data_IF_160909539168
#
_entry.id   IF_160909539168
#
_cell.length_a   1.000
_cell.length_b   1.000
_cell.length_c   1.000
_cell.angle_alpha   90.00
_cell.angle_beta   90.00
_cell.angle_gamma   90.00
#
_symmetry.space_group_name_H-M   'P 1'
#
loop_
_entity.id
_entity.type
_entity.pdbx_description
1 polymer ?
#
# COMPACT_ATOMS: atom_id res chain seq x y z
N UNK A 1 -13.35 28.67 -5.91
CA UNK A 1 -11.69 28.65 -7.07
C UNK A 1 -10.90 27.89 -6.55
N UNK A 2 -10.20 28.98 -5.16
CA UNK A 2 -8.87 28.50 -5.04
C UNK A 2 -8.54 27.10 -3.62
N UNK A 3 -9.66 27.11 -2.76
CA UNK A 3 -9.80 25.90 -2.12
C UNK A 3 -9.96 24.60 -2.58
N UNK A 4 -10.85 24.66 -3.49
CA UNK A 4 -11.53 23.51 -4.24
C UNK A 4 -10.78 23.07 -5.40
N UNK A 5 -9.52 23.99 -5.81
CA UNK A 5 -8.02 23.26 -6.15
C UNK A 5 -7.34 22.68 -5.54
N UNK A 6 -7.33 23.16 -4.21
CA UNK A 6 -6.21 22.65 -2.73
C UNK A 6 -6.39 21.34 -2.93
N UNK A 7 -7.91 21.10 -2.60
CA UNK A 7 -8.69 20.10 -2.08
C UNK A 7 -8.23 18.70 -3.33
N UNK A 8 -8.42 18.95 -4.54
CA UNK A 8 -8.31 17.94 -5.55
C UNK A 8 -6.47 17.94 -5.18
N UNK A 9 -5.62 18.75 -5.23
CA UNK A 9 -4.31 18.78 -4.85
C UNK A 9 -3.83 17.52 -4.35
N UNK A 10 -4.50 18.14 -2.53
CA UNK A 10 -4.46 17.39 -1.30
C UNK A 10 -5.06 16.02 -1.71
N UNK A 11 -5.79 15.53 -2.54
CA UNK A 11 -6.19 14.22 -3.41
C UNK A 11 -5.47 13.39 -4.03
N UNK A 12 -4.91 14.09 -4.99
CA UNK A 12 -3.84 13.63 -6.08
C UNK A 12 -2.44 13.52 -5.06
N UNK A 13 -1.78 14.13 -4.08
CA UNK A 13 -1.12 13.83 -3.28
C UNK A 13 -0.98 12.15 -2.71
N UNK A 14 -1.93 12.28 -1.87
CA UNK A 14 -2.38 11.00 -0.92
C UNK A 14 -2.81 9.70 -1.97
N UNK A 15 -2.93 9.69 -3.54
CA UNK A 15 -3.58 9.09 -4.25
C UNK A 15 -2.08 8.34 -3.96
N UNK A 16 -1.05 9.51 -4.77
CA UNK A 16 0.08 8.88 -5.02
C UNK A 16 1.31 8.18 -3.77
N UNK A 17 0.59 9.10 -2.68
CA UNK A 17 1.24 8.40 -1.33
C UNK A 17 0.90 6.68 -1.56
N UNK A 18 -0.54 6.45 -1.25
CA UNK A 18 -1.39 4.93 -1.68
C UNK A 18 -0.83 4.42 -2.41
N UNK A 19 -0.40 4.60 -3.51
CA UNK A 19 0.08 3.69 -4.51
C UNK A 19 1.47 3.49 -4.63
N UNK A 20 2.29 4.65 -4.08
CA UNK A 20 3.91 3.87 -3.33
C UNK A 20 3.90 3.03 -2.52
N UNK A 21 2.87 2.90 -1.08
CA UNK A 21 2.86 2.61 0.02
C UNK A 21 2.45 1.03 -0.66
N UNK A 22 1.29 1.02 -1.35
CA UNK A 22 1.01 -0.49 -1.86
C UNK A 22 1.94 -1.48 -2.47
N UNK A 23 2.70 -0.03 -3.69
CA UNK A 23 4.04 -1.28 -4.10
C UNK A 23 5.22 -1.24 -3.25
N UNK A 24 5.51 -0.89 -2.17
CA UNK A 24 6.49 -1.27 -1.07
C UNK A 24 6.04 -2.28 -0.48
N UNK A 25 4.62 -2.39 -0.40
CA UNK A 25 3.85 -3.51 0.63
C UNK A 25 4.28 -5.15 -0.17
N UNK A 26 3.66 -4.59 -1.82
CA UNK A 26 3.60 -6.06 -2.47
C UNK A 26 5.17 -6.09 -2.49
N UNK A 27 6.37 -5.58 -2.94
CA UNK A 27 7.79 -6.01 -2.51
C UNK A 27 8.03 -6.43 -1.95
N UNK A 28 7.56 -6.19 -0.67
CA UNK A 28 8.12 -7.20 0.75
C UNK A 28 7.42 -8.77 1.26
N UNK A 29 8.13 -9.32 2.08
CA UNK A 29 7.83 -10.37 2.11
C UNK A 29 6.27 -10.69 3.49
N UNK A 30 5.74 -11.33 3.22
CA UNK A 30 4.27 -11.04 4.36
C UNK A 30 5.06 -12.45 5.60
N UNK A 31 4.11 -12.61 6.56
CA UNK A 31 4.51 -13.27 7.48
C UNK A 31 5.46 -13.38 8.44
N UNK A 32 5.43 -14.11 9.23
CA UNK A 32 6.58 -14.19 10.40
C UNK A 32 7.89 -15.18 10.18
N UNK A 33 8.97 -14.80 10.98
CA UNK A 33 9.40 -15.79 11.61
C UNK A 33 9.49 -16.76 12.80
N UNK A 34 9.19 -18.28 12.14
CA UNK A 34 9.46 -19.41 12.79
C UNK A 34 10.62 -19.87 13.56
N UNK A 35 10.76 -20.20 14.66
CA UNK A 35 12.01 -20.80 14.75
C UNK A 35 12.04 -22.33 15.48
N UNK A 36 12.55 -23.10 15.05
CA UNK A 36 12.23 -25.00 14.89
C UNK A 36 13.88 -25.37 15.67
N UNK A 37 13.80 -26.40 16.60
CA UNK A 37 14.83 -27.22 17.16
C UNK A 37 14.13 -28.38 16.72
N UNK A 38 15.18 -29.27 15.87
CA UNK A 38 14.76 -30.52 15.31
C UNK A 38 16.48 -31.39 15.46
N UNK A 39 16.11 -32.26 16.27
CA UNK A 39 17.52 -33.29 16.52
C UNK A 39 18.90 -32.00 16.84
N UNK A 40 18.53 -31.59 18.07
CA UNK A 40 19.51 -30.41 18.41
C UNK A 40 19.69 -29.21 17.29
N UNK A 41 19.11 -28.98 16.40
CA UNK A 41 19.67 -28.17 15.45
C UNK A 41 18.34 -27.11 15.23
N UNK A 42 18.58 -25.90 14.95
CA UNK A 42 17.93 -24.44 15.05
C UNK A 42 17.93 -24.39 13.58
N UNK A 43 16.54 -24.06 13.02
CA UNK A 43 15.89 -23.68 11.82
C UNK A 43 15.03 -22.90 11.69
N UNK A 44 14.93 -21.92 10.80
CA UNK A 44 14.32 -20.95 10.76
C UNK A 44 13.71 -20.92 9.27
N UNK A 45 11.96 -20.42 9.79
CA UNK A 45 11.36 -20.41 8.73
C UNK A 45 10.26 -19.07 8.44
N UNK A 46 10.56 -18.63 7.26
CA UNK A 46 9.06 -17.56 7.04
C UNK A 46 7.86 -18.50 7.18
N UNK A 47 6.96 -18.11 7.73
CA UNK A 47 5.50 -18.73 7.62
C UNK A 47 4.10 -17.55 7.39
N UNK A 48 3.58 -18.62 6.21
CA UNK A 48 2.27 -17.45 5.73
C UNK A 48 1.43 -17.85 5.73
N UNK A 49 -0.15 -16.91 5.49
CA UNK A 49 -1.34 -18.18 4.84
C UNK A 49 -1.44 -17.94 3.69
N UNK A 50 -2.13 -18.66 3.28
CA UNK A 50 -1.87 -18.99 1.47
C UNK A 50 -3.54 -19.70 1.43
N UNK A 51 -4.79 -18.90 1.73
CA UNK A 51 -6.30 -18.78 2.43
C UNK A 51 -6.06 -19.48 3.16
N UNK A 52 -6.45 -21.54 3.74
CA UNK A 52 -6.93 -21.81 4.80
C UNK A 52 -5.22 -22.63 5.42
N UNK A 53 -4.44 -22.58 4.04
CA UNK A 53 -3.06 -23.11 4.43
C UNK A 53 -1.94 -22.41 4.74
N UNK A 54 -1.22 -22.73 5.91
CA UNK A 54 0.23 -22.36 6.38
C UNK A 54 0.99 -22.83 5.29
N UNK A 55 1.98 -22.10 4.85
CA UNK A 55 3.08 -22.11 3.99
C UNK A 55 4.26 -21.62 4.55
N UNK A 56 5.03 -22.47 4.53
CA UNK A 56 6.52 -22.79 5.22
C UNK A 56 7.64 -22.77 4.69
N UNK A 57 8.58 -21.43 4.39
CA UNK A 57 9.83 -21.30 3.88
C UNK A 57 11.18 -21.53 4.66
N UNK A 58 12.04 -22.34 4.36
CA UNK A 58 12.80 -22.06 5.36
C UNK A 58 13.75 -20.98 4.90
N UNK A 59 14.68 -20.18 5.93
CA UNK A 59 15.38 -18.68 5.82
C UNK A 59 16.43 -19.49 6.55
N UNK A 60 17.85 -19.46 4.88
CA UNK A 60 19.22 -19.18 5.88
C UNK A 60 19.39 -18.15 7.25
N UNK A 61 20.03 -18.84 7.55
CA UNK A 61 20.68 -18.06 8.98
C UNK A 61 21.79 -16.82 8.66
N UNK A 62 22.65 -16.60 6.95
CA UNK A 62 22.94 -15.20 6.73
C UNK A 62 22.03 -14.32 5.91
N UNK A 63 20.57 -14.60 5.96
CA UNK A 63 19.31 -13.92 5.05
C UNK A 63 18.08 -13.80 6.42
N UNK A 64 18.49 -14.51 7.26
CA UNK A 64 17.64 -13.92 8.37
C UNK A 64 17.48 -12.30 8.97
N UNK A 65 18.52 -11.86 9.25
CA UNK A 65 18.65 -10.34 9.95
C UNK A 65 17.57 -9.83 8.76
N UNK A 66 18.28 -9.72 7.48
CA UNK A 66 17.48 -8.74 6.21
C UNK A 66 15.95 -9.41 5.98
N UNK A 67 15.56 -10.53 6.43
CA UNK A 67 14.15 -11.03 5.95
C UNK A 67 13.44 -10.65 7.36
N UNK A 68 13.89 -10.93 8.65
CA UNK A 68 12.73 -9.89 10.21
C UNK A 68 12.68 -8.34 9.63
N UNK A 69 13.62 -7.77 9.53
CA UNK A 69 13.52 -6.38 8.77
C UNK A 69 12.64 -5.91 7.58
N UNK A 70 12.65 -6.94 6.71
CA UNK A 70 11.80 -6.60 5.24
C UNK A 70 10.03 -6.97 6.16
N UNK A 71 9.88 -8.27 6.82
CA UNK A 71 8.61 -8.23 7.54
C UNK A 71 8.37 -7.10 8.46
N UNK A 72 9.39 -6.85 8.96
CA UNK A 72 9.20 -5.35 9.15
C UNK A 72 8.23 -4.13 8.88
N UNK A 73 9.25 -3.71 7.89
CA UNK A 73 9.34 -2.71 6.89
C UNK A 73 8.02 -2.91 6.56
N UNK A 74 7.23 -4.22 5.89
CA UNK A 74 5.97 -4.87 5.46
C UNK A 74 5.22 -4.11 6.39
N UNK A 75 5.26 -4.33 7.79
CA UNK A 75 4.16 -4.26 8.78
C UNK A 75 3.75 -2.66 8.94
N UNK A 76 5.37 -2.53 9.13
CA UNK A 76 4.91 -0.42 8.82
C UNK A 76 4.22 0.21 7.83
N UNK A 77 4.80 -0.32 6.89
CA UNK A 77 3.73 -0.09 5.26
C UNK A 77 2.21 -0.09 5.21
N UNK A 78 1.59 -1.48 5.88
CA UNK A 78 0.28 -1.38 6.44
C UNK A 78 0.12 -1.03 7.10
N UNK A 79 0.49 -0.83 8.04
CA UNK A 79 -0.22 0.56 9.19
C UNK A 79 -0.24 1.83 8.34
N UNK A 80 1.02 2.40 7.51
CA UNK A 80 0.97 3.29 7.09
C UNK A 80 -0.31 3.58 5.87
N UNK A 81 -0.65 2.48 4.79
CA UNK A 81 -1.52 2.31 4.06
C UNK A 81 -3.05 2.53 4.67
N UNK A 82 -3.02 1.94 5.83
CA UNK A 82 -4.61 1.93 6.99
C UNK A 82 -4.90 3.77 7.25
N UNK A 83 -3.76 4.38 7.85
CA UNK A 83 -3.90 5.85 7.59
C UNK A 83 -4.10 6.75 6.66
N UNK A 84 -3.13 6.56 5.46
CA UNK A 84 -3.78 6.89 3.97
C UNK A 84 -4.90 6.77 3.71
N UNK A 85 -5.45 4.99 3.68
CA UNK A 85 -7.24 5.22 3.29
C UNK A 85 -8.11 6.07 4.00
N UNK A 86 -7.91 6.17 5.25
CA UNK A 86 -8.54 7.12 6.33
C UNK A 86 -8.54 8.61 5.82
N UNK A 87 -7.11 9.30 5.05
CA UNK A 87 -7.37 10.54 5.16
C UNK A 87 -7.73 10.63 3.63
N UNK A 88 -7.50 9.74 2.57
CA UNK A 88 -8.03 9.90 1.44
C UNK A 88 -9.90 9.62 1.11
N UNK A 89 -10.20 8.80 2.46
CA UNK A 89 -11.49 8.93 2.32
C UNK A 89 -12.17 10.02 2.87
N UNK A 90 -11.77 10.50 3.75
CA UNK A 90 -12.00 12.19 3.95
C UNK A 90 -11.94 13.29 2.90
N UNK A 91 -10.67 12.88 2.32
CA UNK A 91 -10.38 14.23 1.22
C UNK A 91 -11.62 13.96 0.16
N UNK A 92 -11.76 12.36 -0.54
CA UNK A 92 -12.52 12.03 -1.49
C UNK A 92 -14.01 13.23 -1.15
N UNK A 93 -14.84 12.95 -0.08
CA UNK A 93 -15.94 12.92 0.29
C UNK A 93 -15.83 14.46 0.14
N UNK A 94 -14.85 15.48 0.21
CA UNK A 94 -15.00 16.90 0.55
C UNK A 94 -14.84 17.29 -1.38
N UNK A 95 -13.87 16.81 -2.35
CA UNK A 95 -13.79 16.43 -3.48
C UNK A 95 -15.15 16.31 -4.25
N UNK A 96 -15.96 15.40 -3.77
CA UNK A 96 -17.22 14.65 -4.30
C UNK A 96 -18.43 15.92 -3.95
N UNK A 97 -17.98 15.96 -2.69
CA UNK A 97 -19.27 17.38 -2.11
C UNK A 97 -18.73 18.49 -3.08
N UNK A 98 -17.69 19.04 -3.57
CA UNK A 98 -17.70 19.97 -4.53
C UNK A 98 -17.78 20.01 -5.87
N UNK A 99 -18.33 19.28 -6.41
CA UNK A 99 -18.79 18.66 -7.65
C UNK A 99 -17.20 18.68 -8.42
N UNK A 100 -16.34 18.67 -8.30
CA UNK A 100 -14.96 18.34 -8.72
C UNK A 100 -14.74 17.43 -9.84
N UNK A 101 -14.72 16.56 -9.09
CA UNK A 101 -14.83 14.65 -9.44
C UNK A 101 -15.81 13.85 -8.88
N UNK A 102 -16.38 12.61 -9.28
CA UNK A 102 -16.90 11.50 -8.78
C UNK A 102 -16.35 10.54 -8.24
N UNK A 103 -16.97 10.33 -7.00
CA UNK A 103 -16.26 8.87 -6.75
C UNK A 103 -15.45 7.46 -8.17
N UNK A 104 -16.31 7.64 -8.92
CA UNK A 104 -16.02 6.66 -10.16
C UNK A 104 -14.69 7.23 -10.88
N UNK A 105 -14.72 8.48 -11.08
CA UNK A 105 -13.28 9.07 -11.38
C UNK A 105 -12.31 9.29 -10.31
N UNK A 106 -12.36 8.80 -9.41
CA UNK A 106 -11.17 8.89 -8.54
C UNK A 106 -10.84 7.44 -8.35
N UNK A 107 -11.72 6.38 -8.26
CA UNK A 107 -11.25 5.22 -8.22
C UNK A 107 -10.46 4.70 -9.73
N UNK A 108 -10.92 5.20 -10.88
CA UNK A 108 -10.36 5.09 -11.65
C UNK A 108 -8.81 6.13 -11.73
N UNK A 109 -8.53 7.26 -11.42
CA UNK A 109 -7.22 7.45 -11.26
C UNK A 109 -6.78 6.78 -10.08
N UNK A 110 -6.97 6.07 -8.80
CA UNK A 110 -6.20 5.14 -7.71
C UNK A 110 -5.92 4.14 -8.59
N UNK A 111 -6.85 3.68 -9.40
CA UNK A 111 -6.29 2.02 -10.50
C UNK A 111 -5.01 2.05 -11.34
N UNK A 112 -5.52 3.73 -11.94
CA UNK A 112 -3.97 4.11 -13.01
C UNK A 112 -3.15 4.39 -12.03
N UNK A 113 -3.17 4.84 -11.11
CA UNK A 113 -2.21 5.21 -10.03
C UNK A 113 -1.33 3.96 -9.56
N UNK A 114 -2.47 2.83 -9.50
CA UNK A 114 -0.97 1.59 -9.45
C UNK A 114 -0.80 0.91 -10.33
N UNK A 115 -1.10 1.26 -11.21
CA UNK A 115 -0.81 0.66 -12.31
C UNK A 115 0.63 1.63 -13.05
N UNK A 116 1.14 2.61 -12.20
CA UNK A 116 2.47 3.70 -12.52
C UNK A 116 1.14 4.77 -13.24
N UNK A 117 0.71 5.26 -13.35
CA UNK A 117 0.32 6.39 -14.38
C UNK A 117 0.56 7.66 -13.68
N UNK A 118 0.84 8.74 -14.64
CA UNK A 118 1.04 9.78 -13.72
C UNK A 118 -0.44 10.82 -13.12
N UNK A 119 -0.82 10.83 -11.98
CA UNK A 119 -1.98 11.11 -10.98
C UNK A 119 -2.51 12.67 -11.47
N UNK A 120 -1.40 13.19 -11.37
CA UNK A 120 -1.41 14.94 -12.21
C UNK A 120 -2.30 14.80 -13.47
N UNK A 121 -1.33 13.95 -14.34
CA UNK A 121 -1.94 13.99 -16.12
C UNK A 121 -3.66 13.21 -16.15
N UNK A 122 -3.66 12.68 -15.10
CA UNK A 122 -5.06 12.03 -14.96
C UNK A 122 -6.09 12.80 -14.72
N UNK A 123 -6.28 13.53 -13.36
CA UNK A 123 -6.98 14.77 -12.70
C UNK A 123 -6.99 15.56 -13.77
N UNK A 124 -6.18 16.12 -14.51
CA UNK A 124 -5.85 17.40 -15.49
C UNK A 124 -7.02 16.93 -16.75
N UNK A 125 -6.57 15.63 -17.30
CA UNK A 125 -7.77 15.35 -18.49
C UNK A 125 -8.94 14.99 -17.78
N UNK A 126 -9.51 15.21 -16.42
CA UNK A 126 -10.96 14.72 -15.99
C UNK A 126 -11.40 16.19 -16.07
N UNK A 127 -10.34 17.23 -15.62
CA UNK A 127 -10.94 18.01 -15.30
C UNK A 127 -11.07 19.22 -16.42
N UNK A 128 -10.82 19.09 -17.54
CA UNK A 128 -10.74 19.20 -18.86
C UNK A 128 -12.04 19.04 -19.87
N UNK A 129 -12.82 18.11 -19.30
CA UNK A 129 -13.29 17.16 -20.30
C UNK A 129 -15.29 18.34 -19.42
#
# INVERSE_FOLDING_TARGET
MKKSLREVEALAQLIIEYALVYKNIANLPCGYISVKQISGHTYCYRQWREGEKIVSQYVPKALLSSVKRQIAARKNNEAMLKEVKKDLKKVTRKVVKSGLLTEGEIIEIIEAALQGADVHAEIEKLLEN
#
